data_IF_403945519401
#
_entry.id   IF_403945519401
#
_cell.length_a   1.000
_cell.length_b   1.000
_cell.length_c   1.000
_cell.angle_alpha   90.00
_cell.angle_beta   90.00
_cell.angle_gamma   90.00
#
_symmetry.space_group_name_H-M   'P 1'
#
loop_
_entity.id
_entity.type
_entity.pdbx_description
1 polymer ?
#
# COMPACT_ATOMS: atom_id res chain seq x y z
N UNK A 1 -9.55 -25.37 26.25
CA UNK A 1 -8.92 -26.31 25.23
C UNK A 1 -7.46 -26.30 25.15
N UNK A 2 -6.78 -27.41 24.50
CA UNK A 2 -5.29 -27.33 24.48
C UNK A 2 -5.04 -26.35 23.56
N UNK A 3 -3.36 -25.38 23.67
CA UNK A 3 -3.06 -24.73 22.55
C UNK A 3 -2.96 -25.65 21.03
N UNK A 4 -2.58 -26.82 21.30
CA UNK A 4 -2.75 -27.49 19.80
C UNK A 4 -3.40 -28.04 19.32
N UNK A 5 -4.79 -27.58 19.65
CA UNK A 5 -6.34 -27.46 18.70
C UNK A 5 -6.82 -26.23 18.03
N UNK A 6 -6.24 -24.90 18.80
CA UNK A 6 -6.87 -23.94 18.42
C UNK A 6 -5.82 -23.04 17.79
N UNK A 7 -6.01 -22.64 16.60
CA UNK A 7 -5.21 -21.10 16.15
C UNK A 7 -5.80 -20.12 16.63
N UNK A 8 -4.92 -19.45 17.21
CA UNK A 8 -5.07 -17.96 18.17
C UNK A 8 -4.34 -17.13 17.57
N UNK A 9 -4.92 -16.13 16.55
CA UNK A 9 -4.31 -15.28 15.99
C UNK A 9 -4.46 -14.05 16.98
N UNK A 10 -3.50 -12.98 17.25
CA UNK A 10 -2.67 -12.14 18.16
C UNK A 10 -3.16 -10.80 17.67
N UNK A 11 -3.71 -9.67 17.08
CA UNK A 11 -3.26 -8.62 16.77
C UNK A 11 -2.14 -7.63 17.33
N UNK A 12 -1.33 -6.95 17.60
CA UNK A 12 -0.33 -6.18 18.31
C UNK A 12 -0.31 -6.53 19.73
N UNK A 13 0.35 -7.02 20.92
CA UNK A 13 0.13 -7.03 22.15
C UNK A 13 0.99 -6.34 22.75
N UNK A 14 0.50 -4.80 23.00
CA UNK A 14 0.99 -4.27 23.80
C UNK A 14 1.46 -4.66 25.52
N UNK A 15 -0.37 -4.50 26.24
CA UNK A 15 -0.22 -4.60 27.39
C UNK A 15 -0.25 -6.04 28.04
N UNK A 16 -0.43 -6.99 27.29
CA UNK A 16 -0.38 -8.69 27.71
C UNK A 16 0.09 -9.42 26.58
N UNK A 17 0.70 -10.23 26.92
CA UNK A 17 1.46 -11.04 25.76
C UNK A 17 0.57 -11.55 25.20
N UNK A 18 -0.86 -12.17 25.42
CA UNK A 18 -1.25 -12.84 25.11
C UNK A 18 -2.75 -12.33 24.49
N UNK A 19 -3.02 -11.22 25.29
CA UNK A 19 -4.28 -10.55 24.25
C UNK A 19 -3.88 -9.16 23.89
N UNK A 20 -4.14 -9.82 22.27
CA UNK A 20 -3.60 -8.40 21.19
C UNK A 20 -5.25 -7.34 21.49
N UNK A 21 -4.65 -6.30 20.83
CA UNK A 21 -5.39 -5.04 20.80
C UNK A 21 -6.03 -4.71 18.90
N UNK A 22 -7.25 -5.03 18.91
CA UNK A 22 -7.88 -4.41 17.72
C UNK A 22 -7.48 -2.65 17.65
N UNK A 23 -7.18 -3.03 15.73
CA UNK A 23 -7.11 -1.20 15.61
C UNK A 23 -8.28 -0.33 15.60
N UNK A 24 -9.41 -1.02 15.75
CA UNK A 24 -10.80 -0.33 16.23
C UNK A 24 -10.38 0.69 17.54
N UNK A 25 -9.38 -0.27 18.53
CA UNK A 25 -9.17 0.63 19.62
C UNK A 25 -8.66 1.65 19.64
N UNK A 26 -7.51 2.09 18.63
CA UNK A 26 -6.96 3.07 18.46
C UNK A 26 -7.88 4.42 17.66
N UNK A 27 -8.99 3.72 16.80
CA UNK A 27 -10.20 4.22 16.38
C UNK A 27 -11.10 5.08 16.87
N UNK A 28 -11.09 4.30 18.25
CA UNK A 28 -12.70 4.59 18.94
C UNK A 28 -12.45 6.23 19.37
N UNK A 29 -11.92 6.72 19.69
CA UNK A 29 -12.07 8.26 19.73
C UNK A 29 -12.43 9.25 18.46
N UNK A 30 -11.94 8.72 17.56
CA UNK A 30 -12.59 9.35 16.37
C UNK A 30 -13.75 9.00 15.51
N UNK A 31 -13.88 7.61 15.85
CA UNK A 31 -15.58 7.03 15.63
C UNK A 31 -16.39 7.72 16.43
N UNK A 32 -16.16 7.59 17.72
CA UNK A 32 -17.12 8.36 18.73
C UNK A 32 -17.68 9.59 18.77
N UNK A 33 -16.23 10.62 18.45
CA UNK A 33 -16.35 11.86 18.03
C UNK A 33 -17.75 12.00 16.67
N UNK A 34 -17.15 10.90 15.48
CA UNK A 34 -17.95 11.18 14.13
C UNK A 34 -19.16 10.66 14.62
N UNK A 35 -19.64 9.20 15.68
CA UNK A 35 -21.08 9.10 16.19
C UNK A 35 -21.89 10.20 16.60
N UNK A 36 -21.35 11.18 17.57
CA UNK A 36 -21.79 12.16 18.36
C UNK A 36 -21.88 13.11 17.37
N UNK A 37 -21.14 13.39 16.55
CA UNK A 37 -21.34 14.79 15.34
C UNK A 37 -22.72 14.19 14.45
N UNK A 38 -22.95 13.03 14.19
CA UNK A 38 -24.08 12.76 13.31
C UNK A 38 -25.26 12.74 14.05
N UNK A 39 -25.37 12.76 15.56
CA UNK A 39 -26.71 12.44 16.44
C UNK A 39 -26.90 13.58 16.60
N UNK A 40 -26.05 14.47 17.21
CA UNK A 40 -25.82 15.94 16.85
C UNK A 40 -27.13 16.86 15.89
N UNK A 41 -26.23 16.46 14.78
CA UNK A 41 -26.60 16.78 13.40
C UNK A 41 -28.23 16.34 13.27
N UNK A 42 -28.49 15.14 13.51
CA UNK A 42 -30.13 14.53 13.46
C UNK A 42 -30.48 15.12 14.56
N UNK A 43 -30.32 15.37 15.80
CA UNK A 43 -31.30 15.61 16.20
C UNK A 43 -31.60 17.73 16.52
N UNK A 44 -30.58 18.06 15.79
CA UNK A 44 -30.37 19.92 15.03
C UNK A 44 -31.62 19.62 13.96
N UNK A 45 -32.08 18.18 12.67
CA UNK A 45 -32.45 18.98 11.89
C UNK A 45 -33.49 18.07 12.01
N UNK A 46 -33.97 17.67 13.27
CA UNK A 46 -35.23 16.79 13.99
C UNK A 46 -36.47 17.77 14.19
N UNK A 47 -35.13 18.96 15.06
CA UNK A 47 -35.84 19.62 15.40
C UNK A 47 -36.35 21.14 14.95
N UNK A 48 -36.49 20.88 13.46
CA UNK A 48 -36.32 22.19 12.03
C UNK A 48 -35.42 22.62 12.22
N UNK A 49 -33.91 23.13 13.16
CA UNK A 49 -32.85 23.72 12.78
C UNK A 49 -33.06 24.92 13.94
N UNK A 50 -33.84 24.92 14.80
CA UNK A 50 -33.98 25.58 16.13
C UNK A 50 -33.22 25.16 16.45
N UNK A 51 -31.69 26.19 16.87
CA UNK A 51 -31.46 25.92 18.27
C UNK A 51 -31.92 26.05 19.91
N UNK A 52 -31.59 25.14 21.07
CA UNK A 52 -32.05 25.58 22.07
C UNK A 52 -32.23 26.96 22.20
N UNK A 53 -33.01 27.39 22.95
CA UNK A 53 -32.57 29.21 24.01
C UNK A 53 -32.92 28.60 25.26
N UNK A 54 -32.53 30.45 25.62
CA UNK A 54 -32.80 30.61 27.38
C UNK A 54 -34.17 31.26 27.29
N UNK A 55 -35.28 31.32 28.16
CA UNK A 55 -36.26 31.87 28.17
C UNK A 55 -36.00 32.98 29.14
N UNK A 56 -35.74 34.08 29.21
CA UNK A 56 -35.05 35.16 30.38
C UNK A 56 -36.31 35.96 30.90
N UNK A 57 -36.84 35.47 32.37
CA UNK A 57 -38.45 36.49 32.81
C UNK A 57 -37.66 37.89 33.65
N UNK A 58 -37.90 38.56 33.75
CA UNK A 58 -37.85 39.53 34.33
C UNK A 58 -38.36 39.81 35.60
N UNK A 59 -37.79 39.05 36.96
CA UNK A 59 -38.32 38.61 37.91
C UNK A 59 -38.21 37.85 38.83
N UNK A 60 -39.05 37.85 40.17
CA UNK A 60 -38.90 36.22 41.06
C UNK A 60 -39.73 35.42 40.64
N UNK A 61 -39.93 33.81 39.83
CA UNK A 61 -41.18 33.30 39.74
C UNK A 61 -40.91 32.16 40.51
N UNK A 62 -41.84 31.49 40.99
CA UNK A 62 -42.27 30.68 42.11
C UNK A 62 -41.97 29.64 41.53
N UNK A 63 -41.59 28.27 41.92
CA UNK A 63 -40.99 27.11 40.98
C UNK A 63 -42.26 26.18 40.68
N UNK A 64 -43.33 26.54 41.35
CA UNK A 64 -44.61 26.00 40.01
C UNK A 64 -44.77 26.60 39.04
N UNK A 65 -44.92 27.70 38.90
CA UNK A 65 -45.47 28.50 37.57
C UNK A 65 -43.83 28.63 36.41
N UNK A 66 -42.73 28.17 37.07
CA UNK A 66 -42.21 27.56 36.25
C UNK A 66 -42.23 26.97 35.33
N UNK A 67 -42.57 25.55 36.58
CA UNK A 67 -42.55 24.41 35.44
C UNK A 67 -44.13 24.17 34.64
N UNK A 68 -44.75 25.24 34.96
CA UNK A 68 -46.09 25.41 34.17
C UNK A 68 -45.65 25.80 32.41
N UNK A 69 -44.96 26.85 32.77
CA UNK A 69 -44.49 27.56 32.32
C UNK A 69 -43.57 27.04 30.74
N UNK A 70 -42.97 25.64 31.47
CA UNK A 70 -41.86 24.77 30.95
C UNK A 70 -42.71 23.64 30.44
N UNK A 71 -44.03 23.36 30.75
CA UNK A 71 -44.80 22.54 30.42
C UNK A 71 -45.09 22.73 29.06
N UNK A 72 -45.75 23.98 29.27
CA UNK A 72 -46.66 24.86 27.74
C UNK A 72 -45.69 24.97 26.95
N UNK A 73 -44.33 25.71 27.05
CA UNK A 73 -43.53 25.36 26.13
C UNK A 73 -43.30 24.16 25.74
N UNK A 74 -43.00 23.14 26.06
CA UNK A 74 -42.38 21.49 25.59
C UNK A 74 -43.94 21.33 24.33
N UNK A 75 -44.94 21.54 25.11
CA UNK A 75 -46.10 20.71 24.32
C UNK A 75 -46.74 21.65 23.75
N UNK A 76 -46.66 22.75 23.60
CA UNK A 76 -46.63 23.81 21.99
C UNK A 76 -45.70 24.80 21.16
N UNK A 77 -44.39 23.98 21.41
CA UNK A 77 -43.69 24.56 20.42
C UNK A 77 -42.28 23.50 20.56
N UNK A 78 -42.39 22.05 20.62
CA UNK A 78 -41.80 21.02 20.81
C UNK A 78 -42.28 20.21 19.50
N UNK A 79 -41.58 19.70 18.25
CA UNK A 79 -42.25 18.00 17.42
C UNK A 79 -42.89 18.50 16.45
N UNK A 80 -43.93 18.57 16.21
CA UNK A 80 -44.82 18.59 15.05
C UNK A 80 -45.13 20.19 15.04
N UNK A 81 -45.31 20.59 16.61
CA UNK A 81 -45.29 22.51 16.57
C UNK A 81 -44.55 22.57 16.55
N UNK A 82 -43.39 22.52 16.07
CA UNK A 82 -42.07 23.58 16.09
C UNK A 82 -42.00 24.31 15.16
N UNK A 83 -41.93 25.43 15.02
CA UNK A 83 -41.82 26.55 14.38
C UNK A 83 -43.31 27.66 14.35
N UNK A 84 -43.93 27.18 15.56
CA UNK A 84 -45.00 27.75 16.30
C UNK A 84 -44.69 28.98 16.76
N UNK A 85 -45.26 31.12 15.90
CA UNK A 85 -45.04 31.30 16.94
C UNK A 85 -45.50 31.61 18.66
N UNK A 86 -44.31 31.90 18.92
CA UNK A 86 -44.49 32.03 20.63
C UNK A 86 -44.31 33.42 21.08
N UNK A 87 -45.72 33.37 22.04
CA UNK A 87 -46.47 34.70 22.74
C UNK A 87 -45.68 34.33 24.32
N UNK A 88 -45.11 35.16 24.68
CA UNK A 88 -44.33 34.93 25.82
C UNK A 88 -44.78 36.17 26.92
N UNK A 89 -45.61 35.96 27.89
CA UNK A 89 -46.29 37.03 28.74
C UNK A 89 -44.83 37.95 29.54
N UNK A 90 -45.50 38.87 30.23
CA UNK A 90 -44.91 39.66 31.40
C UNK A 90 -43.57 40.18 31.55
N UNK A 91 -43.16 40.55 29.79
CA UNK A 91 -41.71 40.95 28.99
C UNK A 91 -40.89 39.74 29.18
N UNK A 92 -41.00 38.43 29.31
CA UNK A 92 -40.26 37.46 28.96
C UNK A 92 -39.58 37.37 27.71
N UNK A 93 -38.54 36.89 27.30
CA UNK A 93 -37.47 37.44 26.40
C UNK A 93 -36.62 35.88 25.69
N UNK A 94 -37.28 35.72 24.46
CA UNK A 94 -36.32 34.58 23.97
C UNK A 94 -35.15 34.52 23.07
N UNK A 95 -33.81 33.92 24.20
CA UNK A 95 -32.42 34.63 23.69
C UNK A 95 -32.73 32.73 23.00
N UNK A 96 -32.28 33.19 21.33
CA UNK A 96 -31.97 31.81 20.96
C UNK A 96 -30.18 31.23 21.15
N UNK A 97 -29.77 30.05 21.50
CA UNK A 97 -28.48 30.56 21.65
C UNK A 97 -28.26 29.90 20.03
N UNK A 98 -28.11 30.95 19.50
CA UNK A 98 -27.70 31.03 17.87
C UNK A 98 -26.43 29.90 17.90
N UNK A 99 -26.51 28.81 17.13
CA UNK A 99 -25.44 28.64 16.17
C UNK A 99 -25.04 29.16 14.97
N UNK A 100 -23.61 29.29 15.19
CA UNK A 100 -22.89 30.37 13.88
C UNK A 100 -23.10 28.79 12.81
N UNK A 101 -22.34 29.48 11.90
CA UNK A 101 -22.28 28.37 10.35
C UNK A 101 -21.57 27.15 10.21
N UNK A 102 -22.21 26.30 11.26
CA UNK A 102 -22.06 25.15 11.50
C UNK A 102 -21.71 23.95 10.66
N UNK A 103 -22.92 23.99 9.72
CA UNK A 103 -22.76 23.14 8.33
C UNK A 103 -21.69 22.98 7.60
N UNK A 104 -20.76 23.97 7.27
CA UNK A 104 -19.53 23.38 6.45
C UNK A 104 -18.22 22.99 7.43
N UNK A 105 -17.87 23.18 8.72
CA UNK A 105 -17.48 22.84 10.13
C UNK A 105 -17.68 21.23 9.85
N UNK A 106 -19.12 21.18 10.67
CA UNK A 106 -19.35 19.51 10.15
C UNK A 106 -19.20 18.71 9.60
N UNK A 107 -19.02 18.87 8.45
CA UNK A 107 -18.76 18.44 7.24
C UNK A 107 -17.36 18.15 7.08
N UNK A 108 -16.62 18.67 7.27
CA UNK A 108 -14.85 19.10 7.39
C UNK A 108 -14.74 18.08 8.91
N UNK A 109 -15.34 18.12 9.67
CA UNK A 109 -15.25 17.17 11.37
C UNK A 109 -15.16 15.94 10.82
N UNK A 110 -16.74 15.48 9.96
CA UNK A 110 -16.86 13.98 9.92
C UNK A 110 -15.91 13.71 8.44
N UNK A 111 -15.45 14.27 7.98
CA UNK A 111 -14.55 14.17 6.99
C UNK A 111 -13.61 13.79 7.59
N UNK A 112 -12.16 14.63 8.59
CA UNK A 112 -11.28 13.81 9.13
C UNK A 112 -11.48 12.74 10.42
N UNK A 113 -13.00 12.91 10.58
CA UNK A 113 -12.56 11.29 11.49
C UNK A 113 -12.81 10.65 10.58
N UNK A 114 -13.65 10.18 9.24
CA UNK A 114 -13.68 8.91 8.25
C UNK A 114 -12.20 8.73 7.78
N UNK A 115 -11.46 9.80 7.89
CA UNK A 115 -10.24 9.88 7.27
C UNK A 115 -9.06 9.17 8.18
N UNK A 116 -9.36 9.41 9.74
CA UNK A 116 -8.32 9.00 11.21
C UNK A 116 -9.07 7.91 11.00
N UNK A 117 -9.92 7.16 10.74
CA UNK A 117 -10.60 5.81 10.59
C UNK A 117 -9.38 5.14 10.16
N UNK A 118 -9.57 5.59 8.39
CA UNK A 118 -9.18 5.08 7.35
C UNK A 118 -7.45 4.56 7.59
N UNK A 119 -7.08 5.74 8.42
CA UNK A 119 -5.55 5.90 8.19
C UNK A 119 -5.18 5.03 9.49
N UNK A 120 -5.88 4.49 10.17
CA UNK A 120 -6.02 3.32 11.14
C UNK A 120 -6.12 2.05 10.99
N UNK A 121 -6.58 1.89 9.77
CA UNK A 121 -6.73 0.49 9.04
C UNK A 121 -5.88 0.13 8.06
N UNK A 122 -4.90 1.74 7.23
CA UNK A 122 -4.04 1.75 6.30
C UNK A 122 -4.72 1.48 5.20
N UNK A 123 -5.61 1.47 5.31
CA UNK A 123 -6.72 1.94 3.80
C UNK A 123 -6.97 3.28 3.22
N UNK A 124 -6.35 3.63 1.88
CA UNK A 124 -6.89 4.51 1.53
C UNK A 124 -7.77 4.84 1.23
N UNK A 125 -8.33 6.56 1.90
CA UNK A 125 -9.77 7.26 1.73
C UNK A 125 -10.46 7.12 0.59
N UNK A 126 -9.36 6.74 -0.84
CA UNK A 126 -10.76 6.98 -1.83
C UNK A 126 -10.99 5.70 -2.22
N UNK A 127 -10.69 4.26 -1.52
CA UNK A 127 -11.45 3.21 -1.80
C UNK A 127 -12.70 2.98 -0.78
N UNK A 128 -12.63 3.95 0.01
CA UNK A 128 -13.82 3.82 1.40
C UNK A 128 -15.11 4.93 0.64
N UNK A 129 -14.52 5.93 -0.49
CA UNK A 129 -15.51 6.86 -1.25
C UNK A 129 -15.44 8.19 -0.19
N UNK A 130 -14.47 8.04 0.86
CA UNK A 130 -14.35 9.03 1.68
C UNK A 130 -13.40 10.55 1.09
N UNK A 131 -12.17 9.80 0.39
CA UNK A 131 -11.15 10.41 -0.59
C UNK A 131 -11.40 10.93 -2.00
N UNK A 132 -10.73 11.89 -2.43
CA UNK A 132 -11.19 12.35 -3.66
C UNK A 132 -10.01 11.16 -4.67
N UNK A 133 -10.74 10.40 -5.34
CA UNK A 133 -10.05 9.91 -6.31
C UNK A 133 -8.84 10.62 -6.62
N UNK A 134 -7.24 9.65 -6.61
CA UNK A 134 -6.16 10.42 -7.63
C UNK A 134 -6.39 10.97 -8.95
N UNK A 135 -6.41 11.87 -9.66
CA UNK A 135 -6.11 11.83 -10.90
C UNK A 135 -4.97 11.31 -11.64
N UNK A 136 -4.64 10.31 -11.09
CA UNK A 136 -3.80 9.68 -11.52
C UNK A 136 -4.22 8.53 -12.64
N UNK A 137 -4.07 8.44 -13.84
CA UNK A 137 -4.21 7.70 -14.93
C UNK A 137 -3.75 6.12 -15.16
N UNK A 138 -3.54 5.45 -13.37
CA UNK A 138 -2.33 4.54 -13.40
C UNK A 138 -3.20 4.14 -11.87
N UNK A 139 -4.32 3.33 -12.68
CA UNK A 139 -5.33 3.09 -11.59
C UNK A 139 -4.38 1.68 -10.65
N UNK A 140 -3.64 1.16 -11.71
CA UNK A 140 -2.72 0.07 -11.17
C UNK A 140 -1.50 0.30 -10.05
N UNK A 141 -1.13 1.77 -9.99
CA UNK A 141 -0.03 1.91 -9.25
C UNK A 141 -0.89 2.29 -7.08
N UNK A 142 -2.37 3.00 -7.95
CA UNK A 142 -3.28 3.03 -6.60
C UNK A 142 -3.64 1.51 -6.05
N UNK A 143 -3.89 0.24 -6.70
CA UNK A 143 -3.97 -1.12 -6.28
C UNK A 143 -3.10 -1.48 -5.69
N UNK A 144 -2.06 -1.39 -6.01
CA UNK A 144 -0.46 -2.21 -5.89
C UNK A 144 0.10 -0.99 -4.15
N UNK A 145 -0.57 -0.15 -4.52
CA UNK A 145 -0.23 0.87 -3.30
C UNK A 145 -1.14 0.22 -1.84
N UNK A 146 -2.22 0.06 -2.32
CA UNK A 146 -3.04 -0.51 -1.38
C UNK A 146 -2.79 -1.78 -0.66
N UNK A 147 -2.44 -2.77 -1.73
CA UNK A 147 -1.60 -4.31 -1.54
C UNK A 147 -0.58 -4.03 -0.94
N UNK A 148 0.30 -3.32 -0.93
CA UNK A 148 1.86 -3.11 0.08
C UNK A 148 1.38 -2.28 1.14
N UNK A 149 0.68 -1.43 1.66
CA UNK A 149 0.72 -0.50 2.46
C UNK A 149 -0.62 -1.05 3.64
N UNK A 150 -1.60 -2.17 3.52
CA UNK A 150 -2.62 -2.26 3.99
C UNK A 150 -2.93 -4.07 3.80
N UNK A 151 -2.89 -4.63 2.86
CA UNK A 151 -3.28 -6.17 2.75
C UNK A 151 -1.73 -6.83 3.17
N UNK A 152 -0.69 -6.69 2.53
CA UNK A 152 0.52 -7.21 2.73
C UNK A 152 0.71 -7.94 4.08
N UNK A 153 0.74 -7.17 5.06
CA UNK A 153 0.98 -7.04 6.28
C UNK A 153 0.06 -8.39 7.13
N UNK A 154 -1.06 -8.21 6.77
CA UNK A 154 -2.11 -9.21 7.56
C UNK A 154 -2.31 -10.18 6.74
N UNK A 155 -1.74 -10.38 4.96
CA UNK A 155 -1.64 -12.12 4.59
C UNK A 155 -0.62 -12.53 5.49
N UNK A 156 0.59 -11.93 5.29
CA UNK A 156 2.16 -12.50 5.33
C UNK A 156 1.48 -13.15 7.00
N UNK A 157 1.04 -11.95 7.96
CA UNK A 157 0.88 -12.23 9.54
C UNK A 157 -0.12 -13.83 9.57
N UNK A 158 -1.16 -14.09 8.70
CA UNK A 158 -1.68 -14.74 8.59
C UNK A 158 -1.19 -16.36 8.10
N UNK A 159 -0.47 -15.95 7.00
CA UNK A 159 0.79 -16.88 6.46
C UNK A 159 1.45 -17.68 7.72
N UNK A 160 2.05 -16.88 8.18
CA UNK A 160 3.18 -17.38 8.90
C UNK A 160 2.58 -18.24 10.55
N UNK A 161 1.41 -17.77 10.71
CA UNK A 161 0.63 -17.98 11.92
C UNK A 161 -0.10 -19.70 11.45
N UNK A 162 -0.23 -20.05 10.19
CA UNK A 162 -0.53 -20.91 9.48
C UNK A 162 0.65 -21.93 9.42
N UNK A 163 1.61 -21.72 9.20
CA UNK A 163 3.03 -22.26 8.86
C UNK A 163 3.28 -22.91 10.01
N UNK A 164 3.30 -21.88 10.74
CA UNK A 164 3.42 -22.23 12.41
C UNK A 164 2.68 -23.32 12.98
N UNK A 165 0.94 -22.97 13.01
CA UNK A 165 0.18 -24.15 13.05
C UNK A 165 0.49 -25.61 12.57
N UNK A 166 0.43 -25.60 11.40
CA UNK A 166 0.24 -26.40 10.44
C UNK A 166 1.78 -28.26 10.62
N UNK A 167 2.74 -26.73 11.33
CA UNK A 167 4.54 -27.25 11.09
C UNK A 167 4.49 -27.80 10.05
N UNK A 168 4.24 -27.33 9.05
CA UNK A 168 5.10 -27.39 7.67
C UNK A 168 6.20 -27.13 7.98
N UNK A 169 6.82 -28.20 7.55
CA UNK A 169 8.50 -28.73 7.51
C UNK A 169 9.29 -27.42 6.19
N UNK A 170 10.49 -27.43 6.76
CA UNK A 170 11.54 -26.46 6.29
C UNK A 170 11.38 -26.30 4.41
N UNK A 171 10.57 -27.13 3.81
CA UNK A 171 10.17 -27.67 2.67
C UNK A 171 8.78 -27.03 2.09
N UNK A 172 7.73 -26.70 3.40
CA UNK A 172 7.02 -26.46 2.43
C UNK A 172 6.42 -25.19 2.93
N UNK A 173 5.53 -24.33 2.74
CA UNK A 173 4.84 -23.06 3.05
C UNK A 173 3.29 -22.70 2.35
N UNK A 174 2.81 -22.11 3.07
CA UNK A 174 1.11 -21.94 3.26
C UNK A 174 1.11 -20.37 2.53
N UNK A 175 0.87 -19.95 0.87
CA UNK A 175 0.76 -19.06 0.81
C UNK A 175 -0.53 -18.75 0.11
N UNK A 176 -1.29 -17.56 0.28
CA UNK A 176 -2.50 -17.45 -0.48
C UNK A 176 -2.49 -16.85 -1.85
N UNK A 177 -3.35 -16.80 -2.67
CA UNK A 177 -2.96 -16.56 -4.24
C UNK A 177 -3.55 -14.79 -4.23
N UNK A 178 -2.69 -14.01 -4.22
CA UNK A 178 -3.03 -12.58 -4.45
C UNK A 178 -2.80 -12.54 -5.67
N UNK A 179 -2.55 -13.44 -6.97
CA UNK A 179 -2.59 -13.38 -8.21
C UNK A 179 -3.90 -12.45 -8.64
N UNK A 180 -4.64 -13.05 -7.88
CA UNK A 180 -6.41 -12.79 -8.53
C UNK A 180 -6.51 -11.47 -8.27
N UNK A 181 -5.63 -11.00 -7.55
CA UNK A 181 -5.79 -9.46 -6.47
C UNK A 181 -4.91 -8.26 -7.34
N UNK A 182 -4.22 -9.19 -7.97
CA UNK A 182 -3.30 -8.36 -9.07
C UNK A 182 -3.50 -8.41 -10.30
N UNK A 183 -3.88 -9.50 -11.17
CA UNK A 183 -4.44 -9.62 -12.30
C UNK A 183 -4.87 -8.66 -12.91
N UNK A 184 -5.20 -7.17 -12.57
CA UNK A 184 -5.66 -5.81 -13.69
C UNK A 184 -3.65 -5.85 -14.44
N UNK A 185 -2.61 -6.38 -13.15
CA UNK A 185 -1.31 -5.67 -13.90
C UNK A 185 -0.61 -7.07 -14.33
N UNK A 186 -1.08 -8.19 -15.07
CA UNK A 186 -1.02 -9.01 -15.56
C UNK A 186 0.00 -8.71 -16.84
N UNK A 187 -0.34 -7.80 -17.62
CA UNK A 187 0.13 -7.49 -18.77
C UNK A 187 1.82 -7.14 -18.55
N UNK A 188 1.84 -6.09 -17.34
CA UNK A 188 3.16 -5.66 -16.67
C UNK A 188 3.93 -6.50 -16.27
N UNK A 189 3.25 -7.49 -15.65
CA UNK A 189 4.26 -8.49 -14.75
C UNK A 189 4.79 -9.59 -15.81
N UNK A 190 3.64 -9.57 -16.79
CA UNK A 190 4.12 -10.79 -18.14
C UNK A 190 5.15 -9.99 -19.10
N UNK A 191 5.52 -8.81 -18.90
CA UNK A 191 6.30 -7.78 -19.26
C UNK A 191 7.74 -7.99 -18.91
N UNK A 192 7.41 -7.89 -17.51
CA UNK A 192 8.67 -7.66 -16.28
C UNK A 192 9.27 -8.97 -15.95
N UNK A 193 8.51 -9.92 -16.28
CA UNK A 193 9.08 -11.32 -16.06
C UNK A 193 9.65 -11.59 -16.99
N UNK A 194 8.90 -10.97 -18.84
CA UNK A 194 9.88 -10.95 -20.19
C UNK A 194 10.74 -10.32 -20.24
N UNK A 195 11.03 -9.16 -19.31
CA UNK A 195 12.37 -8.16 -19.43
C UNK A 195 13.31 -8.86 -18.53
N UNK A 196 13.05 -9.38 -17.30
CA UNK A 196 13.79 -10.32 -17.02
C UNK A 196 14.24 -11.79 -17.42
N UNK A 197 13.88 -12.00 -18.37
CA UNK A 197 14.64 -13.42 -19.43
C UNK A 197 15.07 -13.21 -20.05
N UNK A 198 14.73 -12.06 -20.23
CA UNK A 198 15.63 -11.24 -21.58
C UNK A 198 17.34 -10.91 -21.05
N UNK A 199 16.98 -9.74 -20.07
CA UNK A 199 18.07 -9.56 -19.55
C UNK A 199 18.82 -10.05 -18.52
N UNK A 200 18.69 -11.50 -18.67
CA UNK A 200 19.55 -12.91 -17.81
C UNK A 200 19.59 -12.42 -16.77
N UNK A 201 18.58 -11.86 -15.99
CA UNK A 201 18.41 -11.63 -14.56
C UNK A 201 17.59 -13.50 -14.02
N UNK A 202 16.56 -13.43 -14.74
CA UNK A 202 16.26 -14.90 -14.28
C UNK A 202 16.40 -16.29 -15.50
N UNK A 203 16.13 -17.47 -14.93
CA UNK A 203 16.02 -18.34 -16.26
C UNK A 203 14.52 -18.45 -16.26
N UNK A 204 14.15 -18.88 -18.11
CA UNK A 204 12.83 -19.14 -17.90
C UNK A 204 12.02 -20.29 -16.99
N UNK A 205 12.66 -21.30 -16.64
CA UNK A 205 11.99 -22.35 -15.51
C UNK A 205 11.87 -21.21 -14.14
N UNK A 206 12.99 -20.32 -13.59
CA UNK A 206 12.41 -19.53 -12.69
C UNK A 206 11.01 -19.22 -13.14
N UNK A 207 11.35 -18.01 -14.24
CA UNK A 207 9.78 -17.42 -14.15
C UNK A 207 8.87 -18.24 -14.10
N UNK A 208 8.88 -19.38 -14.68
CA UNK A 208 7.56 -20.34 -15.04
C UNK A 208 7.41 -20.35 -13.23
N UNK A 209 8.31 -21.22 -12.28
CA UNK A 209 8.09 -21.26 -11.12
C UNK A 209 6.86 -20.41 -10.73
N UNK A 210 7.67 -19.07 -10.31
CA UNK A 210 6.95 -17.93 -9.88
C UNK A 210 5.80 -17.70 -10.77
N UNK A 211 4.88 -18.20 -11.59
CA UNK A 211 3.43 -18.25 -11.88
C UNK A 211 3.08 -19.54 -11.77
N UNK A 212 3.56 -20.74 -10.94
CA UNK A 212 3.34 -22.15 -10.67
C UNK A 212 3.19 -22.61 -11.73
N UNK A 213 3.85 -22.69 -12.98
CA UNK A 213 4.04 -23.91 -14.00
C UNK A 213 4.51 -24.39 -14.07
N UNK A 214 4.56 -25.78 -14.47
CA UNK A 214 5.51 -26.90 -14.43
C UNK A 214 6.59 -26.31 -15.33
N UNK A 215 7.95 -26.87 -14.68
CA UNK A 215 9.09 -26.48 -15.46
C UNK A 215 9.33 -27.30 -16.93
N UNK A 216 9.69 -26.85 -17.84
CA UNK A 216 10.32 -27.23 -19.24
C UNK A 216 11.52 -27.76 -19.35
N UNK A 217 12.25 -28.74 -20.31
CA UNK A 217 12.98 -28.91 -20.96
C UNK A 217 13.98 -27.94 -21.56
N UNK A 218 15.30 -27.15 -20.93
CA UNK A 218 16.12 -26.33 -21.49
C UNK A 218 16.00 -25.11 -20.92
N UNK A 219 14.98 -25.06 -19.94
CA UNK A 219 14.87 -23.23 -19.36
C UNK A 219 15.52 -23.12 -18.24
N UNK A 220 16.44 -24.17 -18.16
CA UNK A 220 17.73 -23.81 -16.68
C UNK A 220 18.61 -22.80 -17.41
N UNK A 221 18.59 -22.75 -18.82
CA UNK A 221 19.92 -21.67 -18.98
C UNK A 221 19.84 -20.42 -19.11
N UNK A 222 20.63 -19.33 -18.89
CA UNK A 222 20.25 -17.99 -19.34
C UNK A 222 20.67 -17.53 -20.42
N UNK A 223 19.67 -17.20 -21.33
CA UNK A 223 19.61 -17.24 -22.48
C UNK A 223 20.09 -15.24 -22.79
N UNK A 224 21.07 -14.98 -23.60
CA UNK A 224 21.51 -13.95 -24.25
C UNK A 224 21.40 -13.78 -25.19
N UNK A 225 20.56 -12.87 -25.56
CA UNK A 225 20.22 -12.24 -27.18
C UNK A 225 20.90 -11.49 -27.70
N UNK A 226 21.71 -11.91 -28.61
CA UNK A 226 23.00 -11.15 -29.69
C UNK A 226 22.38 -10.60 -30.85
N UNK A 227 22.03 -9.55 -30.48
CA UNK A 227 21.24 -8.49 -31.61
C UNK A 227 22.20 -7.72 -32.74
N UNK A 228 23.53 -7.61 -31.81
CA UNK A 228 24.24 -6.47 -32.79
C UNK A 228 25.80 -7.16 -32.39
N UNK A 229 26.09 -7.03 -33.84
CA UNK A 229 27.69 -8.09 -33.97
C UNK A 229 28.16 -7.02 -34.53
N UNK A 230 29.45 -6.46 -34.58
CA UNK A 230 30.60 -6.05 -35.28
C UNK A 230 30.32 -6.43 -36.88
N UNK A 231 30.36 -5.77 -37.70
CA UNK A 231 30.76 -6.33 -39.26
C UNK A 231 31.84 -7.07 -39.32
N UNK A 232 33.00 -6.91 -38.54
CA UNK A 232 33.93 -7.98 -38.79
C UNK A 232 33.64 -9.00 -38.16
N UNK A 233 32.59 -9.27 -37.25
CA UNK A 233 32.39 -10.44 -36.49
C UNK A 233 31.75 -10.98 -37.02
N UNK A 234 30.42 -10.68 -37.99
CA UNK A 234 29.97 -10.98 -39.12
C UNK A 234 30.63 -11.66 -39.92
N UNK A 235 31.24 -10.87 -40.62
CA UNK A 235 32.06 -11.21 -41.99
C UNK A 235 32.92 -12.58 -41.39
N UNK A 236 33.99 -12.62 -40.08
CA UNK A 236 34.18 -13.59 -39.73
C UNK A 236 33.07 -15.37 -39.26
N UNK A 237 32.26 -14.58 -38.89
CA UNK A 237 31.23 -16.23 -38.79
C UNK A 237 30.66 -16.27 -40.12
N UNK A 238 30.45 -15.56 -41.33
CA UNK A 238 29.92 -15.93 -42.49
C UNK A 238 31.21 -16.40 -43.39
N UNK A 239 32.24 -16.33 -43.38
CA UNK A 239 33.75 -16.84 -43.60
C UNK A 239 33.67 -18.41 -43.53
N UNK A 240 33.02 -18.76 -42.29
CA UNK A 240 32.92 -20.27 -41.78
C UNK A 240 31.81 -21.13 -42.81
N UNK A 241 32.51 -22.46 -43.57
CA UNK A 241 31.23 -23.19 -44.55
C UNK A 241 30.45 -23.39 -43.87
N UNK A 242 29.78 -23.57 -42.72
CA UNK A 242 28.81 -24.02 -41.83
C UNK A 242 28.56 -22.85 -40.69
N UNK A 243 27.60 -21.75 -41.37
CA UNK A 243 27.64 -20.42 -39.39
C UNK A 243 26.90 -21.10 -38.71
N UNK A 244 26.10 -21.94 -38.15
CA UNK A 244 25.35 -22.45 -37.54
C UNK A 244 25.30 -24.12 -37.33
N UNK A 245 26.42 -24.87 -37.25
CA UNK A 245 26.57 -26.30 -36.83
C UNK A 245 27.30 -26.02 -35.60
N UNK A 246 26.47 -26.44 -34.76
CA UNK A 246 26.92 -26.77 -33.20
C UNK A 246 28.11 -27.79 -33.34
N UNK A 247 29.41 -27.29 -33.02
CA UNK A 247 30.58 -28.17 -33.36
C UNK A 247 31.28 -28.70 -31.48
N UNK A 248 30.44 -30.00 -31.14
CA UNK A 248 31.02 -30.66 -30.29
C UNK A 248 32.55 -30.64 -30.38
N UNK A 249 33.25 -30.98 -28.69
CA UNK A 249 34.21 -30.86 -28.43
C UNK A 249 34.99 -31.71 -29.71
N UNK A 250 36.63 -30.91 -30.29
CA UNK A 250 37.91 -31.91 -30.29
C UNK A 250 39.03 -30.98 -29.66
N UNK A 251 39.43 -31.51 -28.89
CA UNK A 251 41.09 -31.54 -28.78
C UNK A 251 41.93 -30.10 -29.83
N UNK A 252 43.06 -29.99 -28.59
CA UNK A 252 44.38 -29.01 -28.94
C UNK A 252 44.71 -30.00 -29.92
N UNK A 253 45.91 -28.66 -30.98
CA UNK A 253 46.82 -29.52 -31.65
C UNK A 253 47.57 -27.86 -32.03
N UNK A 254 48.71 -28.32 -31.43
CA UNK A 254 50.17 -27.30 -31.56
C UNK A 254 49.90 -26.66 -33.28
N UNK A 255 50.72 -25.88 -33.51
CA UNK A 255 51.35 -24.90 -35.17
C UNK A 255 52.34 -25.69 -34.88
N UNK A 256 53.10 -25.66 -36.17
CA UNK A 256 54.27 -25.58 -36.52
C UNK A 256 54.88 -24.70 -36.78
N UNK A 257 56.60 -24.55 -36.52
CA UNK A 257 57.66 -23.16 -37.12
C UNK A 257 57.17 -22.94 -38.50
N UNK A 258 57.55 -21.36 -38.75
CA UNK A 258 58.25 -21.31 -40.01
C UNK A 258 57.65 -20.06 -40.44
N UNK A 259 58.65 -18.87 -40.09
CA UNK A 259 58.88 -17.65 -40.68
C UNK A 259 57.71 -16.36 -41.46
N UNK A 260 57.38 -15.91 -40.51
CA UNK A 260 57.70 -14.03 -41.22
C UNK A 260 57.58 -13.39 -41.98
N UNK A 261 56.94 -12.16 -41.75
CA UNK A 261 57.78 -10.68 -40.81
C UNK A 261 56.25 -10.22 -40.46
N UNK A 262 56.57 -8.83 -39.72
CA UNK A 262 55.93 -7.54 -39.65
C UNK A 262 55.21 -7.05 -38.25
N UNK A 263 55.67 -7.21 -37.43
CA UNK A 263 55.44 -5.64 -36.20
C UNK A 263 56.38 -6.35 -35.18
N UNK A 264 57.26 -5.07 -34.66
CA UNK A 264 58.30 -5.05 -33.69
C UNK A 264 57.24 -4.74 -32.35
N UNK A 265 57.36 -5.20 -31.29
CA UNK A 265 56.78 -4.80 -30.09
C UNK A 265 57.75 -4.22 -29.41
N UNK A 266 57.69 -3.35 -29.01
CA UNK A 266 58.26 -2.75 -27.70
C UNK A 266 59.22 -3.69 -27.10
N UNK A 267 60.55 -3.43 -26.65
CA UNK A 267 61.68 -4.07 -26.13
C UNK A 267 61.82 -3.82 -24.64
N UNK A 268 62.21 -4.90 -23.94
CA UNK A 268 62.06 -4.86 -22.47
C UNK A 268 62.81 -3.88 -21.50
N UNK A 269 63.46 -3.48 -22.38
CA UNK A 269 64.15 -1.99 -21.89
C UNK A 269 63.32 -0.65 -21.68
N UNK A 270 62.23 -0.51 -22.88
CA UNK A 270 60.85 0.47 -22.49
C UNK A 270 60.45 0.43 -21.49
N UNK A 271 59.89 -1.00 -20.92
CA UNK A 271 59.24 -1.84 -19.92
C UNK A 271 59.58 -1.24 -18.93
N UNK A 272 60.63 -1.80 -18.55
CA UNK A 272 61.60 -1.33 -17.06
C UNK A 272 61.64 0.37 -16.78
N UNK A 273 62.03 1.19 -18.07
CA UNK A 273 61.97 2.51 -17.73
C UNK A 273 60.31 3.20 -17.79
N UNK A 274 59.47 2.34 -17.98
CA UNK A 274 58.29 2.63 -17.75
C UNK A 274 57.74 2.68 -16.01
N UNK A 275 58.30 1.17 -15.57
CA UNK A 275 58.40 0.74 -14.30
C UNK A 275 59.10 1.45 -13.44
N UNK A 276 59.78 2.11 -13.54
CA UNK A 276 61.08 2.75 -12.73
C UNK A 276 60.31 4.16 -13.07
N UNK A 277 59.88 4.62 -13.60
CA UNK A 277 59.02 6.04 -13.53
C UNK A 277 57.69 5.73 -12.46
N UNK A 278 57.21 4.69 -12.43
CA UNK A 278 56.16 5.03 -11.92
C UNK A 278 55.79 5.10 -10.58
N UNK A 279 57.72 4.08 -10.16
CA UNK A 279 57.75 4.35 -8.70
C UNK A 279 58.24 5.55 -7.88
N UNK A 280 58.85 6.73 -8.82
CA UNK A 280 59.29 7.79 -8.44
C UNK A 280 57.84 8.77 -7.97
N UNK A 281 56.88 8.62 -9.15
CA UNK A 281 55.53 9.28 -8.39
C UNK A 281 54.68 8.55 -7.31
N UNK A 282 55.25 7.65 -6.76
CA UNK A 282 54.38 7.26 -5.44
C UNK A 282 55.33 7.49 -4.46
N UNK A 283 56.45 8.29 -4.08
CA UNK A 283 56.86 8.47 -3.47
C UNK A 283 57.37 9.84 -3.30
N UNK A 284 56.46 10.87 -2.75
CA UNK A 284 56.34 11.83 -1.86
C UNK A 284 55.15 12.64 -1.41
#
# INVERSE_FOLDING_TARGET
MPAREVIHDRFNCFFHPLIGLPPVYAAGLAATQGHHIQENSTYFFRNGGMPSGVIEIPGSITEENAKKLKSNWDSGYTGENAGKTAILSNGAKYNPTTFSPVDAQTVEQLKMTAEIVCSVFRVPAYKIGVGQPPSSDNVEALEQQYYSQCLQTLIESIELLLDEALETGENESTEFDVTTLLRMDSERRMKTLGDAVKNTLLTPNEARKRENLPPLAGGDALYLQQQNYSLEALSRRDAREDPFASTGKTALAQPPDGASDGNKAISETEHDAVKAMFRGILKK
#
